data_IF_455194038715
#
_entry.id   IF_455194038715
#
_cell.length_a   1.000
_cell.length_b   1.000
_cell.length_c   1.000
_cell.angle_alpha   90.00
_cell.angle_beta   90.00
_cell.angle_gamma   90.00
#
_symmetry.space_group_name_H-M   'P 1'
#
loop_
_entity.id
_entity.type
_entity.pdbx_description
1 polymer ?
#
# COMPACT_ATOMS: atom_id res chain seq x y z
N UNK A 1 46.14 11.97 -47.02
CA UNK A 1 45.17 12.09 -46.11
C UNK A 1 44.64 10.68 -45.38
N UNK A 2 44.83 10.64 -44.23
CA UNK A 2 45.38 9.30 -43.31
C UNK A 2 43.87 8.98 -42.85
N UNK A 3 43.22 8.43 -43.77
CA UNK A 3 41.72 7.69 -43.19
C UNK A 3 42.06 7.08 -41.73
N UNK A 4 41.95 7.63 -40.56
CA UNK A 4 41.44 6.89 -39.31
C UNK A 4 40.34 5.95 -40.16
N UNK A 5 40.77 4.68 -39.91
CA UNK A 5 39.64 3.61 -39.93
C UNK A 5 39.13 3.99 -38.53
N UNK A 6 38.05 3.97 -38.27
CA UNK A 6 36.40 3.82 -37.57
C UNK A 6 36.88 2.21 -36.55
N UNK A 7 37.47 2.21 -35.35
CA UNK A 7 37.77 0.72 -34.81
C UNK A 7 36.09 0.28 -34.61
N UNK A 8 35.75 -0.25 -34.84
CA UNK A 8 34.31 -1.04 -34.81
C UNK A 8 34.01 -1.28 -33.05
N UNK A 9 33.40 -0.66 -32.62
CA UNK A 9 33.19 -0.78 -30.90
C UNK A 9 33.30 -2.09 -30.84
N UNK A 10 33.70 -2.53 -29.94
CA UNK A 10 33.37 -3.94 -29.53
C UNK A 10 31.88 -3.82 -28.87
N UNK A 11 31.42 -2.79 -28.54
CA UNK A 11 29.90 -2.69 -27.85
C UNK A 11 28.82 -2.39 -28.64
N UNK A 12 27.75 -3.66 -28.78
CA UNK A 12 26.79 -4.24 -30.03
C UNK A 12 25.89 -3.30 -29.37
N UNK A 13 25.52 -2.39 -28.59
CA UNK A 13 24.08 -1.41 -28.10
C UNK A 13 25.09 -0.45 -27.45
N UNK A 14 24.13 1.06 -27.87
CA UNK A 14 24.44 2.14 -27.49
C UNK A 14 23.95 2.45 -26.40
N UNK A 15 25.11 3.89 -25.47
CA UNK A 15 24.81 4.32 -24.53
C UNK A 15 23.18 4.15 -24.03
N UNK A 16 22.71 4.53 -24.48
CA UNK A 16 21.07 5.27 -24.76
C UNK A 16 20.07 3.76 -24.29
N UNK A 17 20.43 2.93 -25.49
CA UNK A 17 20.20 1.72 -25.32
C UNK A 17 20.20 1.06 -24.44
N UNK A 18 21.13 0.92 -23.29
CA UNK A 18 21.54 0.17 -22.09
C UNK A 18 20.71 1.16 -20.97
N UNK A 19 20.84 2.37 -21.00
CA UNK A 19 20.31 2.69 -20.18
C UNK A 19 18.69 2.48 -20.31
N UNK A 20 18.40 2.72 -21.24
CA UNK A 20 16.19 1.84 -21.74
C UNK A 20 16.24 0.75 -21.20
N UNK A 21 16.86 -0.29 -21.43
CA UNK A 21 17.05 -1.30 -20.81
C UNK A 21 16.63 -1.58 -19.57
N UNK A 22 17.92 -0.65 -18.94
CA UNK A 22 17.77 -0.84 -17.23
C UNK A 22 16.75 -0.30 -17.26
N UNK A 23 16.01 0.73 -17.20
CA UNK A 23 14.69 1.17 -16.61
C UNK A 23 13.57 0.86 -16.59
N UNK A 24 13.38 0.18 -18.07
CA UNK A 24 12.57 -1.06 -18.41
C UNK A 24 12.78 -2.54 -17.58
N UNK A 25 13.74 -2.35 -16.61
CA UNK A 25 14.24 -3.74 -15.33
C UNK A 25 14.97 -4.70 -16.02
N UNK A 26 15.66 -4.71 -16.68
CA UNK A 26 16.62 -5.48 -17.34
C UNK A 26 17.96 -5.62 -16.34
N UNK A 27 18.47 -6.16 -15.87
CA UNK A 27 19.71 -6.46 -15.21
C UNK A 27 21.18 -6.28 -15.83
N UNK A 28 22.25 -5.24 -15.30
CA UNK A 28 23.50 -4.99 -15.38
C UNK A 28 24.11 -5.97 -16.08
N UNK A 29 23.65 -7.59 -15.87
CA UNK A 29 24.42 -8.24 -16.28
C UNK A 29 24.01 -9.10 -17.36
N UNK A 30 22.65 -8.80 -17.74
CA UNK A 30 21.79 -9.11 -19.02
C UNK A 30 22.13 -7.95 -20.37
N UNK A 31 22.12 -6.73 -19.76
CA UNK A 31 22.68 -5.73 -20.23
C UNK A 31 23.93 -5.91 -20.93
N UNK A 32 24.77 -6.35 -19.85
CA UNK A 32 25.95 -6.39 -20.07
C UNK A 32 26.67 -7.59 -21.45
N UNK A 33 25.68 -8.37 -21.29
CA UNK A 33 25.79 -9.99 -22.16
C UNK A 33 24.97 -9.18 -23.76
N UNK A 34 24.22 -8.75 -24.00
CA UNK A 34 23.74 -7.97 -24.95
C UNK A 34 24.15 -6.96 -25.56
N UNK A 35 25.20 -6.20 -24.73
CA UNK A 35 25.90 -5.21 -25.02
C UNK A 35 27.38 -5.90 -25.69
N UNK A 36 27.52 -6.46 -25.34
CA UNK A 36 28.89 -7.41 -25.46
C UNK A 36 30.06 -6.46 -24.49
N UNK A 37 29.83 -6.39 -22.96
CA UNK A 37 30.52 -5.13 -22.57
C UNK A 37 30.60 -5.86 -20.99
N UNK A 38 31.45 -5.37 -19.96
CA UNK A 38 31.28 -5.69 -18.83
C UNK A 38 29.96 -5.49 -17.73
N UNK A 39 29.75 -5.89 -17.16
CA UNK A 39 28.48 -5.30 -16.19
C UNK A 39 29.06 -4.20 -15.26
N UNK A 40 30.99 -3.59 -15.09
CA UNK A 40 31.41 -2.97 -14.54
C UNK A 40 30.99 -1.62 -15.64
N UNK A 41 31.07 -1.68 -17.21
CA UNK A 41 30.99 -0.71 -17.94
C UNK A 41 29.26 -0.29 -17.91
N UNK A 42 28.59 -1.23 -17.98
CA UNK A 42 27.20 -0.75 -17.78
C UNK A 42 27.16 0.22 -16.60
N UNK A 43 27.61 -0.46 -15.21
CA UNK A 43 27.28 0.65 -14.16
C UNK A 43 28.04 1.89 -14.29
N UNK A 44 29.53 1.98 -15.02
CA UNK A 44 29.74 3.13 -15.30
C UNK A 44 28.58 3.94 -15.81
N UNK A 45 28.30 3.65 -17.42
CA UNK A 45 27.32 4.26 -17.88
C UNK A 45 26.12 4.25 -17.32
N UNK A 46 25.79 3.95 -16.32
CA UNK A 46 24.08 4.61 -15.45
C UNK A 46 24.62 5.44 -14.69
N UNK A 47 26.18 5.54 -14.04
CA UNK A 47 26.51 6.52 -13.00
C UNK A 47 27.09 8.02 -13.73
N UNK A 48 27.93 7.63 -15.26
CA UNK A 48 27.94 8.88 -15.33
C UNK A 48 26.29 9.75 -16.42
N UNK A 49 25.43 9.35 -16.30
CA UNK A 49 24.54 9.28 -16.88
C UNK A 49 23.11 10.07 -15.48
N UNK A 50 23.57 9.86 -14.73
CA UNK A 50 23.51 10.31 -13.08
C UNK A 50 22.03 8.94 -12.81
N UNK A 51 21.53 8.33 -13.49
CA UNK A 51 21.00 6.91 -13.66
C UNK A 51 20.93 6.39 -12.15
N UNK A 52 20.02 6.60 -10.79
CA UNK A 52 19.67 5.91 -10.05
C UNK A 52 20.05 4.48 -10.20
N UNK A 53 20.51 3.60 -8.94
CA UNK A 53 21.09 2.13 -9.30
C UNK A 53 20.09 1.67 -8.32
N UNK A 54 19.13 0.80 -8.75
CA UNK A 54 18.29 -0.01 -8.19
C UNK A 54 18.57 -0.75 -6.70
N UNK A 55 18.17 -0.73 -5.63
CA UNK A 55 17.76 -1.78 -4.66
C UNK A 55 18.94 -3.32 -4.52
N UNK A 56 19.83 -3.66 -3.80
CA UNK A 56 20.47 -4.83 -4.26
C UNK A 56 19.20 -5.49 -3.82
N UNK A 57 19.08 -6.41 -5.12
CA UNK A 57 18.02 -7.80 -5.12
C UNK A 57 17.43 -7.73 -5.59
N UNK A 58 16.84 -6.38 -6.07
CA UNK A 58 15.61 -5.70 -7.38
C UNK A 58 15.32 -6.45 -8.42
N UNK A 59 16.77 -6.72 -9.02
CA UNK A 59 16.79 -7.54 -10.19
C UNK A 59 16.41 -9.36 -10.39
N UNK A 60 16.40 -9.89 -9.02
CA UNK A 60 15.60 -11.09 -8.73
C UNK A 60 14.09 -11.18 -8.57
N UNK A 61 13.64 -10.16 -8.94
CA UNK A 61 11.98 -10.17 -8.51
C UNK A 61 11.18 -10.49 -9.47
N UNK A 62 10.75 -11.76 -9.57
CA UNK A 62 9.91 -12.77 -10.31
C UNK A 62 8.43 -11.65 -11.06
N UNK A 63 8.11 -10.91 -9.91
CA UNK A 63 6.83 -9.71 -10.17
C UNK A 63 6.89 -8.64 -10.44
N UNK A 64 6.29 -7.56 -11.16
CA UNK A 64 6.75 -6.58 -11.00
C UNK A 64 5.54 -6.14 -10.15
N UNK A 65 5.78 -4.80 -9.51
CA UNK A 65 5.49 -3.91 -8.17
C UNK A 65 5.65 -2.25 -8.82
N UNK A 66 5.33 -1.44 -8.48
CA UNK A 66 5.38 -0.06 -8.02
C UNK A 66 5.73 0.11 -6.24
N UNK A 67 7.18 0.32 -6.32
CA UNK A 67 8.02 0.09 -5.25
C UNK A 67 7.45 1.47 -4.35
N UNK A 68 7.33 2.41 -4.98
CA UNK A 68 7.86 3.78 -4.76
C UNK A 68 6.12 4.40 -4.69
N UNK A 69 5.06 3.27 -4.81
CA UNK A 69 3.68 3.70 -4.43
C UNK A 69 3.28 4.55 -2.70
N UNK A 70 3.85 4.30 -2.19
CA UNK A 70 3.99 5.20 -0.86
C UNK A 70 4.79 6.28 -0.42
N UNK A 71 5.40 6.65 -1.39
CA UNK A 71 6.02 8.28 -1.67
C UNK A 71 4.89 9.46 -2.15
N UNK A 72 3.60 9.11 -2.65
CA UNK A 72 3.06 10.24 -3.15
C UNK A 72 1.33 10.20 -2.78
N UNK A 73 0.98 11.21 -2.02
CA UNK A 73 -0.63 10.92 -1.70
C UNK A 73 -1.10 11.11 -3.13
N UNK A 74 -2.58 9.90 -3.00
CA UNK A 74 -3.36 9.73 -3.90
C UNK A 74 -5.10 9.44 -2.88
N UNK A 75 -6.19 9.44 -3.41
CA UNK A 75 -7.11 8.39 -2.95
C UNK A 75 -6.72 7.44 -2.51
N UNK A 76 -6.32 6.82 -3.65
CA UNK A 76 -6.13 5.23 -3.52
C UNK A 76 -4.88 4.63 -2.12
N UNK A 77 -4.08 5.85 -2.35
CA UNK A 77 -3.00 4.93 -1.74
C UNK A 77 -3.27 5.50 -0.26
N UNK A 78 -3.99 6.16 0.15
CA UNK A 78 -4.64 6.51 1.48
C UNK A 78 -5.84 5.70 1.91
N UNK A 79 -6.39 4.89 1.08
CA UNK A 79 -7.27 3.99 1.51
C UNK A 79 -6.18 2.55 1.56
N UNK A 80 -5.31 2.68 0.78
CA UNK A 80 -4.74 1.06 0.76
C UNK A 80 -3.69 1.53 2.39
N UNK A 81 -3.23 2.42 2.41
CA UNK A 81 -2.75 3.04 4.11
C UNK A 81 -3.38 2.53 5.17
N UNK A 82 -4.41 2.90 5.37
CA UNK A 82 -5.62 2.51 6.43
C UNK A 82 -5.91 1.69 6.39
N UNK A 83 -6.13 0.53 5.12
CA UNK A 83 -6.62 -1.01 4.99
C UNK A 83 -5.13 -1.61 5.46
N UNK A 84 -3.96 -1.42 4.92
CA UNK A 84 -2.86 -1.70 5.60
C UNK A 84 -2.54 -1.79 6.94
N UNK A 85 -3.09 -0.70 7.81
CA UNK A 85 -3.16 -0.14 9.33
C UNK A 85 -4.05 -1.20 10.30
N UNK A 86 -5.15 -1.54 9.22
CA UNK A 86 -6.27 -3.01 9.63
C UNK A 86 -5.69 -4.21 9.67
N UNK A 87 -5.63 -4.39 8.02
CA UNK A 87 -5.58 -5.92 8.20
C UNK A 87 -3.82 -5.91 7.00
N UNK A 88 -3.14 -5.39 7.12
CA UNK A 88 -1.47 -5.38 6.68
C UNK A 88 -0.92 -6.19 8.00
N UNK A 89 0.49 -6.63 7.04
CA UNK A 89 1.40 -7.07 8.21
C UNK A 89 3.16 -6.72 7.62
N UNK A 90 3.71 -6.01 8.29
CA UNK A 90 5.61 -6.17 8.03
C UNK A 90 6.36 -7.37 8.88
N UNK A 91 6.74 -8.08 7.90
CA UNK A 91 7.30 -9.33 8.26
C UNK A 91 8.58 -8.39 8.99
N UNK A 92 9.46 -9.01 10.47
CA UNK A 92 10.36 -8.52 10.92
C UNK A 92 11.57 -8.86 9.68
N UNK A 93 11.97 -10.21 9.32
CA UNK A 93 13.31 -10.77 9.10
C UNK A 93 13.41 -10.53 7.85
N UNK A 94 12.34 -10.26 6.81
CA UNK A 94 12.96 -10.12 5.15
C UNK A 94 12.27 -8.68 4.82
N UNK A 95 11.97 -8.82 3.45
CA UNK A 95 11.19 -7.63 2.55
C UNK A 95 9.65 -7.55 2.19
N UNK A 96 9.15 -8.48 2.45
CA UNK A 96 7.63 -9.22 2.44
C UNK A 96 6.68 -7.91 3.54
N UNK A 97 5.90 -7.10 2.75
CA UNK A 97 5.13 -6.44 3.29
C UNK A 97 3.76 -7.49 2.80
N UNK A 98 2.54 -7.81 3.81
CA UNK A 98 1.95 -9.00 3.46
C UNK A 98 0.34 -8.34 3.47
N UNK A 99 -0.82 -8.47 2.86
CA UNK A 99 -2.44 -7.92 3.05
C UNK A 99 -3.02 -9.23 3.13
N UNK A 100 -4.09 -9.70 4.00
CA UNK A 100 -4.54 -10.75 3.93
C UNK A 100 -6.15 -10.61 4.30
N UNK A 101 -7.10 -11.21 3.47
CA UNK A 101 -8.59 -10.69 3.59
C UNK A 101 -8.98 -11.98 2.87
N UNK A 102 -10.52 -12.55 3.33
CA UNK A 102 -11.41 -13.22 3.10
C UNK A 102 -12.27 -13.25 1.61
N UNK A 103 -12.37 -12.10 1.26
CA UNK A 103 -12.97 -11.87 0.03
C UNK A 103 -11.33 -11.85 -1.09
N UNK A 104 -11.14 -12.06 -1.86
CA UNK A 104 -10.23 -11.67 -2.71
C UNK A 104 -10.38 -10.81 -4.17
N UNK A 105 -11.42 -10.36 -4.13
CA UNK A 105 -11.65 -9.31 -4.94
C UNK A 105 -10.78 -7.54 -4.39
N UNK A 106 -11.17 -6.73 -3.45
CA UNK A 106 -10.46 -6.03 -2.74
C UNK A 106 -8.85 -6.09 -3.25
N UNK A 107 -8.21 -7.31 -2.71
CA UNK A 107 -6.45 -7.77 -3.15
C UNK A 107 -6.93 -7.44 -4.22
N UNK A 108 -7.26 -7.92 -5.48
CA UNK A 108 -7.03 -8.19 -6.62
C UNK A 108 -6.81 -6.36 -6.78
N UNK A 109 -7.90 -5.62 -6.70
CA UNK A 109 -8.35 -4.34 -6.95
C UNK A 109 -6.80 -3.06 -5.99
N UNK A 110 -6.55 -3.81 -4.99
CA UNK A 110 -5.41 -3.52 -4.78
C UNK A 110 -3.70 -3.68 -5.49
N UNK A 111 -4.14 -4.94 -6.20
CA UNK A 111 -2.70 -5.25 -6.79
C UNK A 111 -2.74 -4.51 -7.96
N UNK A 112 -3.80 -3.95 -8.23
CA UNK A 112 -3.89 -3.76 -9.71
C UNK A 112 -3.55 -1.65 -9.14
N UNK A 113 -3.81 -1.22 -8.28
CA UNK A 113 -3.34 -0.08 -7.92
C UNK A 113 -2.09 0.13 -7.89
N UNK A 114 -1.55 -0.80 -6.92
CA UNK A 114 0.09 -1.04 -6.70
C UNK A 114 0.76 -1.61 -8.09
N UNK A 115 -0.01 -1.84 -9.31
CA UNK A 115 0.88 -1.92 -10.67
C UNK A 115 1.25 -3.34 -10.34
N UNK A 116 1.10 -4.07 -9.90
CA UNK A 116 1.77 -5.29 -9.47
C UNK A 116 1.10 -6.27 -10.52
N UNK A 117 1.88 -7.95 -10.81
CA UNK A 117 0.89 -9.09 -11.18
C UNK A 117 1.39 -10.22 -9.98
N UNK A 118 2.08 -9.86 -8.69
CA UNK A 118 2.33 -11.11 -7.65
C UNK A 118 0.77 -11.35 -7.51
N UNK A 119 0.64 -13.19 -7.57
CA UNK A 119 -0.48 -13.98 -6.98
C UNK A 119 -0.77 -13.80 -6.43
N UNK A 120 -1.89 -14.36 -6.28
CA UNK A 120 -2.73 -14.45 -4.52
C UNK A 120 -2.85 -15.43 -4.06
N UNK A 121 -1.82 -15.71 -2.93
CA UNK A 121 -1.97 -17.18 -2.27
C UNK A 121 -3.28 -17.35 -1.64
N UNK A 122 -4.50 -18.27 -1.65
CA UNK A 122 -5.31 -18.96 -0.77
C UNK A 122 -4.35 -19.64 0.19
N UNK A 123 -4.87 -19.33 1.77
CA UNK A 123 -4.61 -20.53 2.48
C UNK A 123 -5.79 -21.28 2.86
N UNK A 124 -5.51 -22.75 2.71
CA UNK A 124 -6.21 -24.28 2.65
C UNK A 124 -7.04 -24.00 3.78
N UNK A 125 -6.42 -23.83 4.92
CA UNK A 125 -6.99 -24.50 6.22
C UNK A 125 -8.23 -23.05 6.71
N UNK A 126 -7.69 -21.64 6.30
CA UNK A 126 -8.60 -21.11 6.80
C UNK A 126 -9.31 -20.17 5.64
N UNK A 127 -8.71 -20.38 4.29
CA UNK A 127 -9.56 -19.90 2.82
C UNK A 127 -9.59 -18.39 3.13
N UNK A 128 -8.65 -17.73 3.89
CA UNK A 128 -7.98 -16.31 3.58
C UNK A 128 -7.06 -16.74 2.51
N UNK A 129 -7.27 -15.12 1.91
CA UNK A 129 -5.99 -14.96 0.58
C UNK A 129 -5.37 -13.52 1.02
N UNK A 130 -3.58 -14.07 0.48
CA UNK A 130 -3.35 -13.09 1.00
C UNK A 130 -2.30 -12.76 -0.13
N UNK A 131 -2.19 -11.35 -0.29
CA UNK A 131 -0.93 -10.73 -1.33
C UNK A 131 0.60 -10.20 -0.79
N UNK A 132 1.34 -11.07 -0.89
CA UNK A 132 2.64 -10.98 -0.23
C UNK A 132 4.01 -10.43 -1.27
N UNK A 133 3.49 -8.96 -1.11
CA UNK A 133 4.55 -8.24 -1.58
C UNK A 133 5.88 -8.30 -1.51
N UNK A 134 6.68 -8.31 -2.23
CA UNK A 134 8.22 -8.46 -1.82
C UNK A 134 9.44 -7.53 -2.25
N UNK A 135 9.08 -6.05 -1.47
CA UNK A 135 9.88 -5.03 -1.96
C UNK A 135 10.69 -4.18 -0.72
N UNK A 136 11.98 -4.13 -0.73
CA UNK A 136 12.39 -3.47 0.70
C UNK A 136 12.42 -1.98 0.55
N UNK A 137 12.11 -1.25 -1.10
CA UNK A 137 11.63 0.11 -0.73
C UNK A 137 10.16 0.36 -0.29
N UNK A 138 9.12 -0.29 -0.81
CA UNK A 138 7.99 -0.43 -0.04
C UNK A 138 8.11 -0.83 1.55
N UNK A 139 8.96 -1.28 1.76
CA UNK A 139 9.02 -1.67 3.43
C UNK A 139 9.85 -0.39 4.25
N UNK A 140 10.57 0.24 3.58
CA UNK A 140 10.94 1.15 4.11
C UNK A 140 10.28 2.20 4.32
N UNK A 141 9.60 2.37 3.10
CA UNK A 141 8.57 3.37 2.78
C UNK A 141 7.10 3.17 3.42
N UNK A 142 6.89 2.18 4.13
CA UNK A 142 5.73 2.05 4.93
C UNK A 142 6.10 2.27 6.52
N UNK A 143 7.92 2.11 7.00
CA UNK A 143 8.22 2.36 8.28
C UNK A 143 8.76 3.72 8.24
N UNK A 144 9.32 4.34 7.44
CA UNK A 144 10.13 5.48 7.32
C UNK A 144 8.92 6.87 7.34
N UNK A 145 8.40 6.66 6.12
CA UNK A 145 7.56 7.43 5.81
C UNK A 145 6.18 7.58 6.67
N UNK A 146 5.49 6.38 6.56
CA UNK A 146 4.20 6.32 7.97
C UNK A 146 4.33 6.05 8.97
N UNK A 147 5.41 5.51 9.52
CA UNK A 147 5.73 5.60 10.88
C UNK A 147 5.07 3.80 11.62
N UNK A 148 5.22 3.25 10.60
CA UNK A 148 3.88 1.28 10.68
C UNK A 148 5.70 0.68 10.82
N UNK A 149 5.23 0.00 12.06
CA UNK A 149 6.77 -0.89 12.79
C UNK A 149 6.00 -2.49 12.14
N UNK A 150 6.88 -3.30 12.20
CA UNK A 150 6.40 -4.71 12.26
C UNK A 150 6.12 -5.05 13.60
N UNK A 151 5.35 -5.69 13.81
CA UNK A 151 4.25 -5.89 15.08
C UNK A 151 3.21 -5.14 15.93
N UNK A 152 3.16 -4.55 14.67
CA UNK A 152 2.18 -2.76 14.85
C UNK A 152 0.82 -2.70 15.62
N UNK A 153 0.38 -3.96 15.66
CA UNK A 153 -1.45 -4.28 16.19
C UNK A 153 -1.58 -3.44 17.65
N UNK A 154 -0.29 -3.40 18.51
CA UNK A 154 -0.79 -2.91 20.30
C UNK A 154 0.11 -1.38 19.92
N UNK A 155 0.95 -1.07 19.60
CA UNK A 155 1.62 0.10 19.57
C UNK A 155 1.64 0.90 18.19
N UNK A 156 0.55 0.91 17.50
CA UNK A 156 1.17 1.57 16.02
C UNK A 156 0.33 3.30 16.60
N UNK A 157 1.00 3.81 16.05
CA UNK A 157 0.23 5.52 16.02
C UNK A 157 -0.18 5.93 14.67
N UNK A 158 -1.52 6.70 14.75
CA UNK A 158 -1.87 7.31 13.85
C UNK A 158 -1.13 7.95 12.82
N UNK A 159 -0.68 7.91 11.44
CA UNK A 159 0.22 8.36 10.50
C UNK A 159 -0.05 9.82 10.51
N UNK A 160 0.78 10.47 9.40
CA UNK A 160 0.50 11.75 9.09
C UNK A 160 -0.42 11.49 7.79
N UNK A 161 -1.33 12.20 7.75
CA UNK A 161 -2.35 12.09 6.22
C UNK A 161 -3.16 13.04 5.95
N UNK A 162 -2.76 14.11 5.08
CA UNK A 162 -3.83 15.16 4.73
C UNK A 162 -4.79 15.16 4.68
N UNK A 163 -5.29 16.31 5.12
CA UNK A 163 -6.79 16.79 4.91
C UNK A 163 -7.67 16.06 4.08
N UNK A 164 -6.99 16.39 2.62
CA UNK A 164 -7.87 16.08 1.73
C UNK A 164 -7.92 14.60 1.57
N UNK A 165 -7.02 13.82 1.81
CA UNK A 165 -7.29 12.40 2.07
C UNK A 165 -7.46 11.67 2.81
N UNK A 166 -7.61 12.77 4.37
CA UNK A 166 -8.04 11.25 5.50
C UNK A 166 -9.74 11.04 5.62
N UNK A 167 -10.44 10.90 4.95
CA UNK A 167 -11.33 10.58 4.49
C UNK A 167 -11.61 9.13 3.79
N UNK A 168 -10.31 9.11 2.43
CA UNK A 168 -10.24 7.70 2.60
C UNK A 168 -9.32 6.81 3.07
N UNK A 169 -8.48 7.11 3.47
CA UNK A 169 -7.71 6.64 5.14
C UNK A 169 -8.64 5.70 5.97
N UNK A 170 -9.63 6.73 6.22
CA UNK A 170 -10.96 6.00 7.38
C UNK A 170 -11.63 5.32 6.87
N UNK A 171 -11.98 5.53 5.56
CA UNK A 171 -12.52 4.28 4.73
C UNK A 171 -11.54 3.11 4.69
N UNK A 172 -10.51 2.98 4.19
CA UNK A 172 -9.47 1.91 4.20
C UNK A 172 -9.93 1.03 5.61
N UNK A 173 -9.03 2.06 6.69
CA UNK A 173 -8.78 1.27 8.01
C UNK A 173 -10.43 1.17 8.51
N UNK A 174 -11.87 1.62 8.30
CA UNK A 174 -13.13 1.06 8.31
C UNK A 174 -13.14 -0.45 8.06
N UNK A 175 -12.53 -0.47 6.37
CA UNK A 175 -13.14 -1.62 5.57
C UNK A 175 -12.07 -3.10 5.70
N UNK A 176 -11.36 -2.81 6.93
CA UNK A 176 -10.53 -3.96 7.05
C UNK A 176 -11.27 -4.19 8.75
N UNK A 177 -11.06 -3.08 9.97
CA UNK A 177 -11.00 -3.10 11.61
C UNK A 177 -12.49 -2.63 11.83
N UNK A 178 -13.52 -1.79 10.93
CA UNK A 178 -14.42 -1.88 10.97
C UNK A 178 -15.64 -2.16 11.47
N UNK A 179 -17.01 -2.10 11.28
CA UNK A 179 -18.15 -2.92 11.53
C UNK A 179 -19.90 -1.96 11.17
N UNK A 180 -20.37 -2.25 10.64
CA UNK A 180 -21.61 -1.69 10.36
C UNK A 180 -22.66 -2.64 10.93
N UNK A 181 -23.67 -2.34 11.55
CA UNK A 181 -25.02 -3.08 12.12
C UNK A 181 -26.08 -1.41 11.98
N UNK A 182 -26.82 -2.09 10.39
CA UNK A 182 -28.17 -1.27 10.41
C UNK A 182 -29.03 -1.32 11.41
N UNK A 183 -28.95 -2.59 11.87
CA UNK A 183 -30.48 -2.99 12.92
C UNK A 183 -30.44 -1.78 14.13
N UNK A 184 -29.13 -1.36 14.61
CA UNK A 184 -28.87 -0.95 15.62
C UNK A 184 -28.82 0.06 15.67
N UNK A 185 -28.22 1.04 14.63
CA UNK A 185 -27.96 1.59 13.63
C UNK A 185 -27.01 2.29 14.33
N UNK A 186 -25.54 1.84 14.27
CA UNK A 186 -23.92 1.81 14.38
C UNK A 186 -23.09 2.15 13.66
N UNK A 187 -22.13 2.47 13.41
CA UNK A 187 -20.68 1.77 13.25
C UNK A 187 -19.26 1.72 14.20
N UNK A 188 -18.60 0.97 13.99
CA UNK A 188 -17.84 0.73 14.77
C UNK A 188 -16.41 0.58 14.42
N UNK A 189 -15.52 1.35 15.44
CA UNK A 189 -13.93 0.70 14.67
C UNK A 189 -13.28 -0.13 16.36
N UNK A 190 -12.69 -1.32 15.69
CA UNK A 190 -11.74 -1.73 16.45
C UNK A 190 -10.20 -1.76 16.44
N UNK A 191 -9.62 -1.68 17.54
CA UNK A 191 -7.85 -1.50 17.47
C UNK A 191 -7.11 -2.31 18.29
N UNK A 192 -6.42 -2.26 18.70
CA UNK A 192 -5.19 -3.13 19.70
C UNK A 192 -4.62 -1.93 20.40
N UNK A 193 -4.33 -0.86 19.53
CA UNK A 193 -3.22 0.75 20.10
C UNK A 193 -4.21 1.70 20.65
N UNK A 194 -3.94 1.83 21.90
CA UNK A 194 -4.77 3.06 22.71
C UNK A 194 -4.04 4.13 21.64
N UNK A 195 -3.19 4.96 21.51
CA UNK A 195 -2.75 5.95 20.55
C UNK A 195 -3.45 5.93 19.50
N UNK A 196 -3.26 5.13 18.17
CA UNK A 196 -4.40 5.09 17.18
C UNK A 196 -5.47 6.04 17.53
N UNK A 197 -6.08 4.32 18.32
CA UNK A 197 -7.85 4.54 18.71
C UNK A 197 -8.19 5.86 19.23
N UNK A 198 -7.38 6.66 19.91
CA UNK A 198 -7.61 7.69 20.83
C UNK A 198 -7.26 9.02 19.60
N UNK A 199 -6.28 8.69 18.99
CA UNK A 199 -6.17 9.82 17.90
C UNK A 199 -6.96 9.95 16.42
N UNK A 200 -7.84 8.73 16.78
CA UNK A 200 -8.92 8.46 15.62
C UNK A 200 -10.20 8.76 16.18
N UNK A 201 -10.34 8.77 17.47
CA UNK A 201 -11.55 9.37 18.42
C UNK A 201 -11.39 11.16 18.07
N UNK A 202 -10.37 11.45 18.37
CA UNK A 202 -9.84 13.06 18.32
C UNK A 202 -10.09 13.24 16.69
N UNK A 203 -10.03 13.05 15.85
CA UNK A 203 -10.42 13.27 14.07
C UNK A 203 -11.74 13.22 14.03
N UNK A 204 -12.52 12.28 14.69
CA UNK A 204 -14.14 11.78 14.74
C UNK A 204 -14.31 12.77 15.34
N UNK A 205 -13.79 13.53 16.03
CA UNK A 205 -15.02 14.62 16.84
C UNK A 205 -14.83 16.06 16.15
N UNK A 206 -13.67 16.28 15.70
CA UNK A 206 -13.73 17.49 14.57
C UNK A 206 -14.04 17.73 13.87
N UNK A 207 -14.55 16.29 13.04
CA UNK A 207 -15.67 16.01 12.26
C UNK A 207 -16.92 16.32 12.60
N UNK A 208 -17.54 16.76 13.96
CA UNK A 208 -18.51 16.87 14.53
C UNK A 208 -19.05 15.99 14.88
N UNK A 209 -18.50 14.36 14.98
CA UNK A 209 -19.51 13.58 15.69
C UNK A 209 -18.80 13.30 16.94
N UNK A 210 -19.79 12.13 17.62
CA UNK A 210 -19.95 12.05 19.00
C UNK A 210 -19.62 10.73 19.53
N UNK A 211 -18.12 10.53 19.26
CA UNK A 211 -17.70 8.88 19.14
C UNK A 211 -18.01 8.69 20.79
N UNK A 212 -18.36 7.42 20.82
CA UNK A 212 -18.37 6.77 22.14
C UNK A 212 -17.03 5.82 22.49
N UNK A 213 -16.05 5.63 23.26
CA UNK A 213 -14.95 5.28 23.54
C UNK A 213 -15.34 4.38 24.20
N UNK A 214 -14.52 3.37 24.11
CA UNK A 214 -14.95 1.63 25.17
C UNK A 214 -13.55 1.07 25.27
N UNK A 215 -13.25 0.92 26.41
CA UNK A 215 -12.07 -0.22 26.78
C UNK A 215 -12.20 -1.40 26.89
N UNK A 216 -11.93 -1.76 26.01
CA UNK A 216 -11.83 -3.56 27.13
C UNK A 216 -10.35 -4.12 26.92
N UNK A 217 -10.14 -4.80 28.05
CA UNK A 217 -8.62 -4.86 27.98
C UNK A 217 -7.50 -5.23 27.07
N UNK A 218 -8.22 -5.96 26.18
CA UNK A 218 -7.15 -6.17 24.58
C UNK A 218 -7.49 -5.51 23.90
N UNK A 219 -8.40 -4.74 23.71
CA UNK A 219 -8.91 -3.71 22.04
C UNK A 219 -9.66 -2.67 22.97
N UNK A 220 -9.39 -1.87 21.86
CA UNK A 220 -10.54 -0.16 22.08
C UNK A 220 -11.47 -0.21 20.88
N UNK A 221 -12.50 0.22 21.27
CA UNK A 221 -13.79 0.49 20.78
C UNK A 221 -13.91 1.96 20.34
N UNK A 222 -14.68 2.30 19.33
CA UNK A 222 -14.96 3.70 18.78
C UNK A 222 -16.63 3.32 18.69
N UNK A 223 -17.46 3.83 18.77
CA UNK A 223 -18.94 3.68 18.30
C UNK A 223 -19.11 5.24 17.45
N UNK A 224 -19.82 4.93 16.71
CA UNK A 224 -20.57 6.36 15.97
C UNK A 224 -22.05 5.50 15.69
N UNK A 225 -23.60 6.19 16.74
CA UNK A 225 -24.73 5.81 16.97
C UNK A 225 -25.36 6.69 16.32
N UNK A 226 -26.71 6.38 15.77
CA UNK A 226 -27.74 7.13 15.49
C UNK A 226 -28.07 7.15 13.64
N UNK A 227 -28.84 7.11 13.48
CA UNK A 227 -29.79 7.15 12.17
C UNK A 227 -29.06 8.11 10.99
N UNK A 228 -28.81 9.14 11.42
CA UNK A 228 -28.31 10.44 10.37
C UNK A 228 -26.92 10.52 10.78
N UNK A 229 -26.08 9.91 12.01
CA UNK A 229 -24.86 10.01 12.40
C UNK A 229 -24.02 9.13 11.18
N UNK A 230 -24.61 8.16 11.20
CA UNK A 230 -24.21 7.18 9.80
C UNK A 230 -23.94 7.29 8.62
N UNK A 231 -25.57 7.94 8.64
CA UNK A 231 -25.98 8.60 7.07
C UNK A 231 -24.41 9.13 6.64
N UNK A 232 -24.65 10.85 7.31
CA UNK A 232 -23.58 11.32 6.97
C UNK A 232 -21.87 10.72 7.02
N UNK A 233 -21.79 9.55 8.07
CA UNK A 233 -20.42 8.99 8.09
C UNK A 233 -20.52 8.41 6.63
N UNK A 234 -21.03 7.52 6.57
CA UNK A 234 -21.22 6.71 4.85
C UNK A 234 -20.55 7.54 3.92
N UNK A 235 -21.57 8.99 3.99
CA UNK A 235 -21.33 10.09 2.76
C UNK A 235 -20.17 10.64 2.81
N UNK A 236 -19.54 10.90 4.11
CA UNK A 236 -18.39 11.31 4.21
C UNK A 236 -17.06 10.42 3.30
N UNK A 237 -17.04 9.26 4.11
CA UNK A 237 -16.29 8.01 3.79
C UNK A 237 -16.13 7.51 2.31
N UNK A 238 -17.58 7.49 1.92
CA UNK A 238 -17.46 7.26 0.32
C UNK A 238 -17.18 8.35 -0.18
N UNK A 239 -17.48 9.31 -0.11
CA UNK A 239 -16.67 10.48 -1.28
C UNK A 239 -16.10 9.63 -1.93
N UNK A 240 -15.75 10.29 -3.43
CA UNK A 240 -14.86 10.16 -4.73
C UNK A 240 -14.04 8.76 -4.52
N UNK A 241 -15.20 7.35 -4.18
CA UNK A 241 -14.85 6.34 -3.99
C UNK A 241 -14.36 5.81 -5.46
N UNK A 242 -12.96 5.10 -5.15
CA UNK A 242 -12.15 3.82 -6.12
C UNK A 242 -12.74 2.18 -5.30
N UNK A 243 -11.37 1.92 -4.14
CA UNK A 243 -11.11 1.34 -3.96
C UNK A 243 -11.94 1.32 -2.23
N UNK A 244 -13.04 0.15 -1.96
CA UNK A 244 -13.99 0.06 -0.82
C UNK A 244 -14.37 -1.60 -0.74
N UNK A 245 -14.78 -1.85 0.40
CA UNK A 245 -15.02 -3.35 0.81
C UNK A 245 -16.45 -3.44 0.71
N UNK A 246 -16.73 -3.54 -0.58
CA UNK A 246 -18.36 -3.87 -1.28
C UNK A 246 -19.51 -4.40 -0.17
N UNK A 247 -19.13 -5.32 0.66
CA UNK A 247 -19.92 -6.09 1.52
C UNK A 247 -20.05 -5.34 2.39
N UNK A 248 -19.39 -4.15 3.29
CA UNK A 248 -19.51 -3.19 3.85
C UNK A 248 -20.22 -2.18 3.48
N UNK A 249 -19.78 -1.56 2.13
CA UNK A 249 -20.25 -0.52 1.19
C UNK A 249 -22.33 -0.98 0.95
N UNK A 250 -22.43 -2.00 0.81
CA UNK A 250 -23.78 -2.55 0.42
C UNK A 250 -24.70 -2.01 1.63
N UNK A 251 -23.90 -2.66 2.46
CA UNK A 251 -25.24 -2.49 3.94
C UNK A 251 -25.26 -0.37 4.13
N UNK A 252 -24.34 0.21 3.60
CA UNK A 252 -24.64 1.64 3.64
C UNK A 252 -26.08 2.07 2.53
N UNK A 253 -25.90 0.66 1.76
CA UNK A 253 -26.99 1.37 0.48
C UNK A 253 -28.08 0.88 0.80
N UNK A 254 -28.56 -0.25 1.71
CA UNK A 254 -29.94 -0.45 2.07
C UNK A 254 -30.88 0.76 2.34
N UNK A 255 -31.64 1.12 1.27
CA UNK A 255 -32.00 2.07 1.69
C UNK A 255 -33.23 2.27 2.71
N UNK A 256 -33.58 1.32 3.47
CA UNK A 256 -34.46 0.79 4.73
C UNK A 256 -33.63 0.80 5.55
N UNK A 257 -32.76 1.06 5.83
CA UNK A 257 -31.43 0.99 6.52
C UNK A 257 -30.13 2.42 7.62
N UNK A 258 -31.13 3.42 7.14
CA UNK A 258 -30.51 4.56 7.11
C UNK A 258 -31.87 6.21 7.11
#
# INVERSE_FOLDING_TARGET
MIERSKKKSKCTLEKAEMIKLYLEGESTSNIAKLANVSARYVRIVLTDNNVEKRARGSWKRKYNLNEDYFKRWSNNMAYILGFFIADGVITKDNQTVSISQKESAILEDIKIKLNSNQPLYKNKNTGVYMLNLNSKIMKNDLINLHGIMPCKSYDVQFPFVPKEYLHHFIRGYFDGDGHVNPQRYFVSFVGGSYNFMSSLKQILVEYNYQPKFVNKEKQYRIYLSGKNTIKKFSEWIYTDKELFLQRKYEVFQLKNSF
#
